data_IF_961205372098
#
_entry.id   IF_961205372098
#
_cell.length_a   1.000
_cell.length_b   1.000
_cell.length_c   1.000
_cell.angle_alpha   90.00
_cell.angle_beta   90.00
_cell.angle_gamma   90.00
#
_symmetry.space_group_name_H-M   'P 1'
#
loop_
_entity.id
_entity.type
_entity.pdbx_description
1 polymer ?
#
# COMPACT_ATOMS: atom_id res chain seq x y z
N UNK A 1 9.37 14.00 -38.20
CA UNK A 1 10.41 12.92 -39.35
C UNK A 1 9.11 12.90 -41.14
N UNK A 2 10.38 12.78 -41.34
CA UNK A 2 10.21 13.48 -42.92
C UNK A 2 9.12 12.38 -43.80
N UNK A 3 9.14 11.37 -42.90
CA UNK A 3 8.53 10.16 -43.92
C UNK A 3 6.96 9.79 -43.97
N UNK A 4 6.59 10.78 -42.86
CA UNK A 4 5.20 10.55 -42.84
C UNK A 4 4.37 9.15 -42.02
N UNK A 5 3.80 9.22 -41.90
CA UNK A 5 2.83 7.92 -40.86
C UNK A 5 2.00 7.36 -42.09
N UNK A 6 1.80 6.04 -41.77
CA UNK A 6 0.77 5.25 -42.78
C UNK A 6 -0.01 4.32 -41.95
N UNK A 7 0.55 3.66 -40.53
CA UNK A 7 -0.40 3.17 -39.87
C UNK A 7 -0.06 2.81 -38.58
N UNK A 8 -0.43 3.20 -37.40
CA UNK A 8 -0.57 2.58 -36.17
C UNK A 8 -0.03 0.83 -36.27
N UNK A 9 1.08 0.56 -35.45
CA UNK A 9 0.91 -0.94 -35.36
C UNK A 9 0.68 -1.55 -34.07
N UNK A 10 1.40 -0.86 -33.26
CA UNK A 10 0.78 -0.74 -31.39
C UNK A 10 1.26 0.25 -30.47
N UNK A 11 0.69 0.51 -29.80
CA UNK A 11 1.31 1.36 -28.77
C UNK A 11 1.51 1.11 -27.48
N UNK A 12 2.27 1.68 -26.38
CA UNK A 12 2.23 1.28 -24.96
C UNK A 12 2.43 2.87 -24.55
N UNK A 13 1.31 3.00 -23.66
CA UNK A 13 1.31 3.94 -22.43
C UNK A 13 1.67 3.87 -21.08
N UNK A 14 2.45 4.61 -20.71
CA UNK A 14 2.73 4.18 -18.79
C UNK A 14 2.17 5.92 -17.99
N UNK A 15 1.96 5.79 -16.70
CA UNK A 15 1.28 6.85 -16.56
C UNK A 15 1.77 6.60 -14.81
N UNK A 16 2.52 7.50 -14.12
CA UNK A 16 3.39 7.71 -13.18
C UNK A 16 3.14 8.61 -11.97
N UNK A 17 3.03 8.56 -11.04
CA UNK A 17 2.26 9.88 -10.17
C UNK A 17 3.98 10.16 -9.85
N UNK A 18 3.88 11.83 -10.29
CA UNK A 18 5.41 12.25 -9.86
C UNK A 18 4.94 13.41 -8.72
N UNK A 19 3.89 13.76 -8.33
CA UNK A 19 3.65 14.61 -7.07
C UNK A 19 2.30 14.60 -6.78
N UNK A 20 2.11 14.12 -5.06
CA UNK A 20 0.91 13.76 -4.62
C UNK A 20 0.88 14.89 -3.22
N UNK A 21 -0.44 15.98 -3.39
CA UNK A 21 -0.31 16.93 -2.32
C UNK A 21 -1.64 16.87 -1.58
N UNK A 22 -1.78 16.64 -0.63
CA UNK A 22 -3.09 16.57 -0.05
C UNK A 22 -3.24 18.02 0.81
N UNK A 23 -4.79 18.34 0.40
CA UNK A 23 -4.70 20.38 1.70
C UNK A 23 -6.17 19.46 1.63
N UNK A 24 -6.99 20.73 2.43
CA UNK A 24 -8.08 20.73 3.03
C UNK A 24 -9.61 19.55 1.78
N UNK A 25 -9.94 19.09 2.44
CA UNK A 25 -10.67 18.05 1.91
C UNK A 25 -10.19 17.79 0.20
N UNK A 26 -9.39 17.52 -0.25
CA UNK A 26 -8.77 17.42 -1.45
C UNK A 26 -7.45 17.05 -1.56
N UNK A 27 -6.96 15.99 -2.85
CA UNK A 27 -5.95 15.59 -3.46
C UNK A 27 -5.31 16.26 -4.55
N UNK A 28 -4.54 16.85 -4.97
CA UNK A 28 -3.86 16.95 -5.81
C UNK A 28 -3.00 16.04 -6.46
N UNK A 29 -3.06 15.39 -7.68
CA UNK A 29 -1.94 14.25 -8.30
C UNK A 29 -1.68 14.81 -9.78
N UNK A 30 -0.54 14.67 -9.90
CA UNK A 30 0.18 14.84 -11.05
C UNK A 30 0.91 13.76 -11.57
N UNK A 31 1.04 13.50 -13.20
CA UNK A 31 1.71 12.05 -13.01
C UNK A 31 2.43 12.58 -14.60
N UNK A 32 3.22 12.12 -14.87
CA UNK A 32 3.74 12.06 -15.93
C UNK A 32 3.08 10.90 -17.07
N UNK A 33 2.78 11.08 -18.38
CA UNK A 33 2.31 10.06 -18.92
C UNK A 33 3.39 9.91 -20.51
N UNK A 34 3.82 8.94 -20.44
CA UNK A 34 4.76 8.56 -21.47
C UNK A 34 3.78 7.75 -22.71
N UNK A 35 3.45 8.29 -23.60
CA UNK A 35 3.15 7.35 -24.94
C UNK A 35 4.18 6.93 -25.63
N UNK A 36 4.52 5.71 -26.21
CA UNK A 36 5.60 4.87 -27.15
C UNK A 36 4.82 4.28 -28.60
N UNK A 37 4.37 4.98 -29.97
CA UNK A 37 3.82 4.31 -30.51
C UNK A 37 4.99 4.10 -31.53
N UNK A 38 4.56 2.50 -32.40
CA UNK A 38 5.29 2.15 -33.74
C UNK A 38 4.39 2.34 -34.48
N UNK A 39 5.32 2.28 -35.76
CA UNK A 39 3.94 2.85 -36.65
C UNK A 39 4.76 2.41 -37.74
N UNK A 40 4.08 2.33 -39.05
CA UNK A 40 4.65 2.01 -40.83
C UNK A 40 4.86 3.46 -41.15
N UNK A 41 5.86 3.80 -41.66
CA UNK A 41 5.76 5.05 -42.66
C UNK A 41 5.75 4.25 -43.74
N UNK A 42 5.55 5.38 -44.09
CA UNK A 42 5.11 6.35 -46.21
C UNK A 42 5.79 5.10 -47.30
N UNK A 43 7.41 4.59 -46.57
CA UNK A 43 7.63 3.24 -46.91
C UNK A 43 7.33 1.43 -46.36
N UNK A 44 6.51 1.29 -45.88
CA UNK A 44 5.89 0.43 -45.03
C UNK A 44 7.04 -0.32 -44.03
N UNK A 45 7.90 0.66 -43.71
CA UNK A 45 8.95 0.68 -42.50
C UNK A 45 8.58 0.95 -41.31
N UNK A 46 9.04 -0.10 -40.06
CA UNK A 46 8.93 -0.04 -38.97
C UNK A 46 9.28 1.10 -38.16
N UNK A 47 8.86 2.43 -37.95
CA UNK A 47 9.56 3.07 -36.97
C UNK A 47 8.75 3.74 -35.34
N UNK A 48 9.69 4.47 -34.45
CA UNK A 48 9.56 4.50 -33.29
C UNK A 48 9.05 5.78 -32.83
N UNK A 49 8.12 6.24 -32.07
CA UNK A 49 8.06 7.61 -31.75
C UNK A 49 7.36 7.73 -29.98
N UNK A 50 8.15 8.54 -29.59
CA UNK A 50 7.70 8.85 -27.62
C UNK A 50 7.38 10.24 -27.61
N UNK A 51 6.26 10.02 -26.68
CA UNK A 51 5.90 11.38 -26.26
C UNK A 51 5.76 11.39 -24.78
N UNK A 52 6.08 12.52 -24.22
CA UNK A 52 6.06 12.67 -22.56
C UNK A 52 4.91 13.83 -22.17
N UNK A 53 4.19 13.53 -21.95
CA UNK A 53 3.03 14.86 -21.23
C UNK A 53 2.86 15.00 -19.72
N UNK A 54 2.72 16.39 -19.11
CA UNK A 54 1.92 16.23 -17.71
C UNK A 54 0.89 16.30 -17.53
N UNK A 55 -0.01 15.34 -16.77
CA UNK A 55 -1.86 15.64 -16.45
C UNK A 55 -1.48 15.65 -15.13
N UNK A 56 -2.41 16.28 -14.56
CA UNK A 56 -3.13 16.42 -13.29
C UNK A 56 -4.55 16.59 -13.06
N UNK A 57 -4.54 16.34 -11.95
CA UNK A 57 -5.88 15.69 -11.38
C UNK A 57 -6.14 16.41 -9.64
N UNK A 58 -7.09 16.88 -9.27
CA UNK A 58 -8.19 17.35 -8.11
C UNK A 58 -8.85 15.90 -7.79
N UNK A 59 -8.63 15.68 -6.69
CA UNK A 59 -9.77 14.62 -5.84
C UNK A 59 -10.57 15.07 -4.67
N UNK A 60 -11.60 15.16 -4.79
CA UNK A 60 -12.44 16.00 -4.11
C UNK A 60 -12.58 14.66 -2.81
N UNK A 61 -11.77 14.55 -1.44
CA UNK A 61 -11.99 13.53 -0.33
C UNK A 61 -12.09 13.80 1.03
N UNK A 62 -13.33 14.53 1.49
CA UNK A 62 -14.21 14.68 2.62
C UNK A 62 -13.03 14.57 3.78
N UNK A 63 -12.55 15.31 4.53
CA UNK A 63 -11.56 14.45 5.81
C UNK A 63 -10.23 14.51 5.75
N UNK A 64 -9.77 14.75 4.07
CA UNK A 64 -7.85 15.07 3.83
C UNK A 64 -7.55 16.22 4.56
N UNK A 65 -6.65 16.49 5.45
CA UNK A 65 -5.70 17.27 5.50
C UNK A 65 -4.20 16.68 4.78
N UNK A 66 -3.45 17.89 5.63
CA UNK A 66 -1.78 17.79 5.07
C UNK A 66 -1.25 16.59 6.06
N UNK A 67 -1.76 16.16 6.62
CA UNK A 67 -1.06 15.46 8.00
C UNK A 67 -1.19 14.18 6.75
N UNK A 68 -2.28 13.84 5.92
CA UNK A 68 -2.91 12.71 5.88
C UNK A 68 -1.56 11.94 4.81
N UNK A 69 -1.18 10.69 4.66
CA UNK A 69 -0.43 10.28 3.75
C UNK A 69 -1.28 9.85 2.50
N UNK A 70 -0.88 10.27 1.28
CA UNK A 70 -1.80 9.72 0.02
C UNK A 70 -0.20 8.69 -0.67
N UNK A 71 -1.49 7.63 -1.33
CA UNK A 71 -0.96 7.14 -2.22
C UNK A 71 -1.54 7.04 -3.49
N UNK A 72 -1.14 7.23 -4.66
CA UNK A 72 -2.00 7.49 -6.15
C UNK A 72 -2.04 6.50 -7.07
N UNK A 73 -2.79 5.87 -7.66
CA UNK A 73 -2.47 4.10 -8.44
C UNK A 73 -3.40 4.40 -9.76
N UNK A 74 -2.26 4.97 -10.97
CA UNK A 74 -2.87 5.27 -12.07
C UNK A 74 -3.18 4.15 -13.17
N UNK A 75 -3.99 3.69 -14.05
CA UNK A 75 -4.28 2.50 -14.75
C UNK A 75 -4.65 2.88 -16.01
N UNK A 76 -4.39 2.00 -16.79
CA UNK A 76 -4.97 2.49 -17.92
C UNK A 76 -6.86 2.30 -18.15
N UNK A 77 -7.85 2.97 -18.77
CA UNK A 77 -8.72 2.77 -19.71
C UNK A 77 -8.68 2.58 -20.78
N UNK A 78 -9.67 2.49 -21.31
CA UNK A 78 -10.15 2.79 -23.19
C UNK A 78 -9.13 3.48 -23.90
N UNK A 79 -8.26 3.10 -24.44
CA UNK A 79 -7.33 3.96 -25.15
C UNK A 79 -7.27 3.58 -26.56
N UNK A 80 -7.44 4.33 -27.62
CA UNK A 80 -7.35 4.42 -28.99
C UNK A 80 -6.38 5.56 -29.63
N UNK A 81 -5.58 5.09 -30.24
CA UNK A 81 -4.82 5.83 -31.45
C UNK A 81 -4.47 5.87 -32.85
N UNK A 82 -5.19 7.23 -33.19
CA UNK A 82 -4.90 7.37 -34.41
C UNK A 82 -4.25 7.85 -35.49
N UNK A 83 -3.24 6.92 -36.33
CA UNK A 83 -2.44 8.09 -37.60
C UNK A 83 -3.67 8.96 -38.15
N UNK A 84 -2.93 9.59 -38.54
CA UNK A 84 -3.49 11.13 -39.89
C UNK A 84 -2.21 10.98 -40.47
N UNK A 85 -3.04 10.90 -41.91
CA UNK A 85 -1.73 11.14 -43.40
C UNK A 85 -1.87 12.96 -43.02
N UNK A 86 -1.07 13.27 -42.94
CA UNK A 86 -1.03 15.05 -43.53
C UNK A 86 -0.94 14.83 -44.97
N UNK A 87 -1.70 16.06 -45.57
CA UNK A 87 -1.80 16.22 -46.92
C UNK A 87 -0.57 16.82 -47.53
N UNK A 88 0.08 17.48 -46.72
CA UNK A 88 0.85 18.44 -46.78
C UNK A 88 2.47 17.35 -46.43
N UNK A 89 3.46 17.60 -47.62
CA UNK A 89 4.54 16.97 -47.52
C UNK A 89 5.81 16.67 -46.21
N UNK A 90 5.04 17.49 -44.97
CA UNK A 90 5.97 17.77 -43.56
C UNK A 90 5.05 16.92 -42.90
N UNK A 91 4.73 15.71 -42.69
CA UNK A 91 4.79 14.69 -41.27
C UNK A 91 3.32 14.69 -41.42
N UNK A 92 3.25 12.96 -40.17
CA UNK A 92 1.82 12.45 -40.00
C UNK A 92 1.57 13.02 -38.65
N UNK A 93 0.37 13.27 -38.00
CA UNK A 93 -0.32 13.27 -36.69
C UNK A 93 -0.75 11.85 -35.96
N UNK A 94 -0.51 12.10 -34.71
CA UNK A 94 -1.02 10.87 -34.07
C UNK A 94 -2.17 11.75 -33.02
N UNK A 95 -3.06 10.85 -32.86
CA UNK A 95 -4.35 11.31 -32.20
C UNK A 95 -4.29 10.42 -31.07
N UNK A 96 -3.98 10.66 -29.72
CA UNK A 96 -4.36 9.65 -28.90
C UNK A 96 -5.52 10.10 -28.09
N UNK A 97 -6.69 9.43 -27.63
CA UNK A 97 -7.80 9.09 -27.18
C UNK A 97 -8.09 8.61 -26.33
N UNK A 98 -8.90 8.67 -24.78
CA UNK A 98 -9.38 7.94 -24.11
C UNK A 98 -9.09 8.03 -22.40
N UNK A 99 -9.34 7.18 -21.38
CA UNK A 99 -9.36 8.07 -20.54
C UNK A 99 -7.90 6.72 -19.56
N UNK A 100 -7.92 7.29 -18.35
CA UNK A 100 -6.63 7.01 -17.08
C UNK A 100 -7.69 6.72 -16.19
N UNK A 101 -7.76 5.65 -15.27
CA UNK A 101 -8.12 5.72 -14.09
C UNK A 101 -7.28 6.19 -13.22
N UNK A 102 -7.47 6.70 -12.36
CA UNK A 102 -6.95 7.32 -10.65
C UNK A 102 -7.84 6.85 -9.30
N UNK A 103 -6.98 5.65 -8.83
CA UNK A 103 -7.41 5.28 -7.42
C UNK A 103 -6.55 5.74 -6.49
N UNK A 104 -6.82 6.87 -5.39
CA UNK A 104 -6.99 7.60 -4.76
C UNK A 104 -6.74 6.88 -3.07
N UNK A 105 -5.83 6.32 -2.56
CA UNK A 105 -5.95 6.18 -0.90
C UNK A 105 -5.19 6.97 0.15
N UNK A 106 -5.86 7.53 0.90
CA UNK A 106 -5.93 8.46 2.11
C UNK A 106 -5.42 7.48 3.00
N UNK A 107 -4.23 7.66 3.82
CA UNK A 107 -4.51 7.58 5.32
C UNK A 107 -4.25 8.61 6.42
N UNK A 108 -5.12 8.70 6.78
CA UNK A 108 -4.58 9.53 8.05
C UNK A 108 -5.09 8.82 9.42
N UNK A 109 -4.04 9.31 10.64
CA UNK A 109 -3.50 8.42 11.58
C UNK A 109 -4.25 9.14 12.79
N UNK A 110 -4.95 8.61 13.45
CA UNK A 110 -5.78 9.30 14.94
C UNK A 110 -5.39 8.35 16.18
N UNK A 111 -4.70 9.31 17.14
CA UNK A 111 -4.83 8.48 18.62
C UNK A 111 -5.91 8.53 19.00
N UNK A 112 -6.60 6.97 19.59
CA UNK A 112 -7.77 6.87 20.19
C UNK A 112 -7.66 6.49 21.70
N UNK A 113 -8.17 7.39 22.78
CA UNK A 113 -7.92 6.49 23.87
C UNK A 113 -8.87 5.44 23.91
N UNK A 114 -8.81 4.03 24.63
CA UNK A 114 -9.79 2.98 24.34
C UNK A 114 -9.67 2.74 26.04
N UNK A 115 -10.72 2.37 26.69
CA UNK A 115 -11.26 1.74 27.60
C UNK A 115 -10.79 0.48 27.99
N UNK A 116 -10.27 -0.13 28.47
CA UNK A 116 -9.25 -1.65 28.36
C UNK A 116 -9.36 -2.54 29.07
N UNK A 117 -10.42 -2.13 30.66
CA UNK A 117 -10.36 -2.97 31.74
C UNK A 117 -11.54 -1.56 32.33
N UNK A 118 -12.57 -2.29 33.17
CA UNK A 118 -12.81 -1.73 33.93
C UNK A 118 -13.81 -2.75 35.13
N UNK A 119 -13.90 -1.70 36.27
CA UNK A 119 -15.03 -2.59 37.48
C UNK A 119 -15.62 -2.22 38.42
N UNK A 120 -16.37 -2.29 38.97
CA UNK A 120 -17.74 -1.54 39.84
C UNK A 120 -17.54 -1.86 41.45
N UNK A 121 -17.17 -0.48 42.07
CA UNK A 121 -16.67 -0.82 43.43
C UNK A 121 -17.82 -1.27 44.23
N UNK A 122 -17.71 -2.28 45.16
CA UNK A 122 -18.86 -2.89 45.92
C UNK A 122 -19.91 -3.76 45.39
N UNK A 123 -19.50 -3.84 44.42
CA UNK A 123 -20.22 -5.35 42.83
C UNK A 123 -19.72 -6.17 42.15
N UNK A 124 -20.12 -7.52 42.47
CA UNK A 124 -19.96 -8.38 41.26
C UNK A 124 -19.81 -7.84 39.53
N UNK A 125 -18.54 -7.66 38.79
CA UNK A 125 -19.36 -7.16 37.50
C UNK A 125 -18.57 -8.35 36.29
N UNK A 126 -19.23 -8.53 35.73
CA UNK A 126 -19.01 -9.24 34.04
C UNK A 126 -19.01 -8.36 33.01
N UNK A 127 -17.43 -8.41 32.10
CA UNK A 127 -17.31 -7.28 31.37
C UNK A 127 -17.45 -8.68 30.24
N UNK A 128 -17.71 -7.41 29.12
CA UNK A 128 -17.79 -7.70 28.03
C UNK A 128 -16.69 -6.85 26.68
N UNK A 129 -16.07 -7.53 25.78
CA UNK A 129 -14.97 -7.32 25.73
C UNK A 129 -14.93 -6.86 23.38
N UNK A 130 -15.06 -6.40 23.07
CA UNK A 130 -14.70 -6.33 21.57
C UNK A 130 -13.64 -6.43 20.92
N UNK A 131 -13.36 -6.76 19.94
CA UNK A 131 -11.81 -7.13 19.49
C UNK A 131 -12.07 -6.54 18.25
N UNK A 132 -10.82 -5.48 18.30
CA UNK A 132 -10.68 -5.18 16.25
C UNK A 132 -9.19 -5.33 16.29
N UNK A 133 -8.93 -5.20 14.98
CA UNK A 133 -7.88 -5.28 14.00
C UNK A 133 -7.52 -3.83 14.11
N UNK A 134 -6.51 -2.83 14.46
CA UNK A 134 -6.01 -1.80 13.93
C UNK A 134 -4.28 -2.34 13.50
N UNK A 135 -4.10 -0.96 12.52
CA UNK A 135 -2.68 -0.91 12.46
C UNK A 135 -2.05 0.13 13.09
N UNK A 136 -0.97 -0.22 13.80
CA UNK A 136 0.18 0.59 14.44
C UNK A 136 1.33 1.14 13.87
N UNK A 137 1.83 2.03 14.24
CA UNK A 137 3.05 2.30 13.66
C UNK A 137 2.95 2.44 12.42
N UNK A 138 2.39 2.97 11.94
CA UNK A 138 2.28 3.17 10.32
C UNK A 138 3.06 4.27 9.91
N UNK A 139 3.73 4.06 8.56
CA UNK A 139 4.91 4.88 8.21
C UNK A 139 4.64 4.83 6.84
N UNK A 140 5.17 5.86 5.77
CA UNK A 140 4.97 5.74 4.53
C UNK A 140 6.12 5.59 3.94
N UNK A 141 6.41 4.29 3.32
CA UNK A 141 7.83 3.71 2.57
C UNK A 141 7.38 4.01 1.31
N UNK A 142 8.83 4.53 0.82
CA UNK A 142 9.29 4.80 -0.88
C UNK A 142 10.68 4.31 -0.76
N UNK A 143 10.78 3.58 -1.88
CA UNK A 143 11.88 3.09 -2.78
C UNK A 143 11.95 2.85 -3.72
N UNK A 144 13.49 2.78 -4.45
CA UNK A 144 13.95 2.83 -5.90
C UNK A 144 14.82 1.70 -5.96
N UNK A 145 14.56 0.21 -6.99
CA UNK A 145 15.42 -0.91 -7.17
C UNK A 145 15.91 -0.93 -8.05
N UNK A 146 16.17 -1.84 -8.91
CA UNK A 146 17.00 -2.40 -9.81
C UNK A 146 16.69 -3.77 -9.74
N UNK A 147 16.13 -4.86 -11.02
CA UNK A 147 15.87 -6.19 -11.19
C UNK A 147 15.92 -6.45 -12.05
N UNK A 148 16.66 -7.62 -12.41
CA UNK A 148 16.83 -7.86 -13.61
C UNK A 148 16.52 -9.47 -13.78
N UNK A 149 15.81 -9.26 -15.56
CA UNK A 149 14.32 -10.27 -15.39
C UNK A 149 15.19 -11.38 -16.48
N UNK A 150 15.20 -12.69 -16.34
CA UNK A 150 15.21 -12.84 -17.38
C UNK A 150 13.91 -13.79 -17.90
N UNK A 151 14.04 -13.31 -19.37
CA UNK A 151 12.62 -13.90 -20.43
C UNK A 151 13.12 -15.17 -21.17
N UNK A 152 12.88 -16.67 -20.89
CA UNK A 152 12.91 -17.57 -22.16
C UNK A 152 11.68 -17.32 -23.23
N UNK A 153 12.32 -17.45 -24.09
CA UNK A 153 11.49 -17.46 -25.28
C UNK A 153 10.89 -18.96 -26.19
N UNK A 154 10.05 -19.51 -26.35
CA UNK A 154 9.78 -20.59 -27.10
C UNK A 154 10.06 -20.53 -28.77
N UNK A 155 10.47 -19.60 -29.13
CA UNK A 155 11.09 -19.29 -30.54
C UNK A 155 12.14 -18.72 -30.57
N UNK A 156 13.02 -19.00 -31.72
CA UNK A 156 14.17 -18.09 -31.83
C UNK A 156 13.93 -16.84 -32.72
N UNK A 157 14.18 -15.83 -31.77
CA UNK A 157 14.08 -14.87 -32.47
C UNK A 157 15.30 -13.86 -33.12
N UNK A 158 15.29 -13.66 -34.64
CA UNK A 158 16.15 -12.99 -35.02
C UNK A 158 15.89 -11.52 -35.34
N UNK A 159 14.93 -10.63 -34.68
CA UNK A 159 14.87 -8.74 -34.71
C UNK A 159 13.66 -8.59 -33.75
N UNK A 160 13.92 -7.65 -32.96
CA UNK A 160 13.19 -6.73 -32.05
C UNK A 160 12.77 -5.55 -32.44
N UNK A 161 11.27 -5.34 -32.52
CA UNK A 161 11.17 -4.09 -32.64
C UNK A 161 10.60 -3.18 -31.55
N UNK A 162 10.70 -3.80 -30.80
CA UNK A 162 9.80 -3.03 -29.63
C UNK A 162 10.22 -4.26 -28.90
N UNK A 163 10.49 -3.56 -27.11
CA UNK A 163 9.98 -4.04 -25.99
C UNK A 163 9.33 -3.34 -24.99
N UNK A 164 9.16 -3.39 -23.88
CA UNK A 164 8.22 -2.45 -22.86
C UNK A 164 8.19 -3.32 -21.57
N UNK A 165 7.92 -2.88 -20.35
CA UNK A 165 8.35 -3.03 -19.33
C UNK A 165 7.17 -2.40 -18.56
N UNK A 166 6.35 -2.70 -17.83
CA UNK A 166 5.41 -2.38 -16.94
C UNK A 166 4.70 -2.82 -15.87
N UNK A 167 4.72 -2.54 -14.71
CA UNK A 167 3.87 -3.01 -13.61
C UNK A 167 2.78 -3.29 -13.50
N UNK A 168 2.47 -4.65 -13.85
CA UNK A 168 0.71 -4.75 -13.67
C UNK A 168 -0.10 -4.87 -12.02
N UNK A 169 1.22 -5.43 -10.89
CA UNK A 169 0.12 -5.45 -9.99
C UNK A 169 1.54 -5.35 -8.95
N UNK A 170 1.17 -4.59 -7.65
CA UNK A 170 1.68 -4.56 -6.48
C UNK A 170 1.30 -4.90 -5.21
N UNK A 171 0.92 -5.56 -4.72
CA UNK A 171 0.34 -6.35 -3.87
C UNK A 171 1.15 -6.81 -2.63
N UNK A 172 0.38 -7.25 -1.61
CA UNK A 172 1.52 -7.58 -0.45
C UNK A 172 0.80 -9.49 0.10
N UNK A 173 1.72 -10.80 -0.71
CA UNK A 173 1.16 -11.65 -0.16
C UNK A 173 2.39 -11.99 1.33
N UNK A 174 1.23 -13.49 1.87
CA UNK A 174 2.97 -14.41 2.72
C UNK A 174 3.82 -12.78 3.29
N UNK A 175 3.55 -11.80 3.79
CA UNK A 175 4.62 -11.34 4.37
C UNK A 175 5.62 -10.65 3.22
N UNK A 176 5.56 -10.19 2.14
CA UNK A 176 6.13 -10.09 1.04
C UNK A 176 5.47 -9.43 0.11
N UNK A 177 6.08 -7.91 -0.13
CA UNK A 177 5.67 -7.20 -1.28
C UNK A 177 5.69 -7.74 -3.14
N UNK A 178 4.79 -8.23 -3.36
CA UNK A 178 4.90 -8.73 -5.07
C UNK A 178 4.42 -7.60 -5.44
N UNK A 179 5.91 -7.19 -6.43
CA UNK A 179 5.60 -6.76 -7.34
C UNK A 179 5.90 -7.67 -9.10
N UNK A 180 4.85 -7.35 -9.75
CA UNK A 180 4.74 -8.26 -10.63
C UNK A 180 4.38 -7.37 -11.91
N UNK A 181 5.98 -7.48 -13.19
CA UNK A 181 6.04 -7.02 -14.32
C UNK A 181 5.74 -7.65 -15.24
N UNK A 182 4.98 -6.81 -16.59
CA UNK A 182 4.32 -7.26 -17.40
C UNK A 182 5.61 -6.78 -18.16
N UNK A 183 6.34 -7.86 -19.23
CA UNK A 183 6.78 -7.28 -20.49
C UNK A 183 6.51 -8.04 -21.76
N UNK A 184 6.34 -6.79 -22.66
CA UNK A 184 5.72 -7.13 -24.08
C UNK A 184 6.77 -6.92 -24.96
N UNK A 185 7.08 -7.54 -26.16
CA UNK A 185 8.22 -7.77 -26.69
C UNK A 185 7.35 -7.69 -28.35
N UNK A 186 7.58 -6.97 -29.21
CA UNK A 186 7.09 -7.43 -30.21
C UNK A 186 8.52 -7.86 -31.18
N UNK A 187 8.57 -8.68 -32.23
CA UNK A 187 9.77 -9.35 -32.64
C UNK A 187 9.31 -10.24 -33.41
N UNK A 188 10.46 -10.45 -34.71
CA UNK A 188 10.58 -11.58 -35.42
C UNK A 188 11.12 -12.85 -35.26
N UNK A 189 10.36 -13.74 -35.72
CA UNK A 189 11.01 -15.26 -35.33
C UNK A 189 11.25 -15.59 -36.47
N UNK A 190 12.22 -16.68 -37.07
CA UNK A 190 12.22 -17.61 -37.75
C UNK A 190 10.90 -18.42 -38.18
N UNK A 191 10.51 -19.07 -37.13
CA UNK A 191 9.24 -20.23 -37.20
C UNK A 191 7.81 -19.33 -37.90
N UNK A 192 7.21 -18.07 -37.02
CA UNK A 192 6.20 -17.31 -37.00
C UNK A 192 6.18 -16.38 -38.17
N UNK A 193 7.19 -15.47 -37.94
CA UNK A 193 7.36 -13.72 -38.89
C UNK A 193 7.09 -13.17 -37.57
N UNK A 194 6.34 -11.84 -37.52
CA UNK A 194 6.23 -11.20 -36.74
C UNK A 194 5.45 -11.51 -35.43
N UNK A 195 5.38 -11.42 -34.19
CA UNK A 195 4.84 -12.19 -33.34
C UNK A 195 4.47 -10.99 -32.06
N UNK A 196 3.82 -10.89 -31.27
CA UNK A 196 3.55 -10.13 -29.98
C UNK A 196 3.44 -11.42 -28.93
N UNK A 197 4.55 -11.37 -27.93
CA UNK A 197 4.85 -11.74 -27.02
C UNK A 197 4.88 -11.48 -25.20
N UNK A 198 4.02 -11.71 -24.33
CA UNK A 198 3.92 -11.24 -23.21
C UNK A 198 4.42 -12.27 -22.18
N UNK A 199 4.96 -11.54 -21.29
CA UNK A 199 5.97 -12.59 -19.92
C UNK A 199 5.54 -12.06 -18.88
N UNK A 200 5.19 -12.56 -17.70
CA UNK A 200 4.75 -11.81 -16.69
C UNK A 200 6.07 -12.23 -15.52
N UNK A 201 6.45 -11.37 -14.82
CA UNK A 201 7.66 -11.67 -13.72
C UNK A 201 7.74 -11.34 -12.72
N UNK A 202 7.44 -11.50 -11.62
CA UNK A 202 7.37 -11.20 -10.46
C UNK A 202 8.19 -11.38 -9.37
N UNK A 203 8.67 -9.95 -8.53
CA UNK A 203 9.79 -9.55 -7.64
C UNK A 203 9.19 -9.41 -6.48
N UNK A 204 9.77 -10.19 -5.28
CA UNK A 204 9.51 -10.39 -3.92
C UNK A 204 10.12 -9.59 -3.13
N UNK A 205 9.96 -8.54 -2.12
CA UNK A 205 10.54 -7.83 -1.35
C UNK A 205 9.52 -8.45 0.19
N UNK A 206 10.74 -8.45 0.78
CA UNK A 206 10.09 -9.08 2.05
C UNK A 206 10.41 -7.62 2.89
N UNK A 207 8.95 -7.67 3.49
CA UNK A 207 8.05 -7.02 4.61
C UNK A 207 7.78 -7.57 5.85
N UNK A 208 8.11 -7.19 7.00
CA UNK A 208 7.86 -6.91 8.44
C UNK A 208 6.73 -6.37 8.75
N UNK A 209 6.25 -5.76 7.50
CA UNK A 209 4.96 -4.45 8.42
C UNK A 209 3.89 -5.27 7.31
N UNK A 210 2.76 -5.05 7.59
CA UNK A 210 1.32 -5.52 6.85
C UNK A 210 1.43 -4.01 5.75
N UNK A 211 0.83 -4.14 4.85
CA UNK A 211 0.36 -3.30 3.81
C UNK A 211 -1.07 -2.89 4.05
N UNK A 212 -0.86 -1.61 4.31
CA UNK A 212 -2.38 -0.80 3.98
C UNK A 212 -2.66 -0.39 2.46
N UNK A 213 -2.14 -0.03 1.73
CA UNK A 213 -1.67 0.22 0.16
C UNK A 213 -0.15 0.47 -0.04
N UNK A 214 -0.52 0.25 -1.07
CA UNK A 214 1.25 0.31 -2.43
C UNK A 214 0.87 0.36 -3.94
N UNK A 215 1.64 0.67 -4.58
CA UNK A 215 1.41 1.16 -5.57
C UNK A 215 2.82 0.97 -6.34
N UNK A 216 3.54 0.55 -7.62
CA UNK A 216 4.58 0.60 -7.60
C UNK A 216 4.76 1.39 -9.37
N UNK A 217 6.10 1.21 -10.00
CA UNK A 217 6.02 2.02 -11.65
C UNK A 217 7.41 1.96 -11.74
N UNK A 218 7.86 1.51 -13.18
CA UNK A 218 8.71 1.31 -13.69
C UNK A 218 8.92 2.89 -14.22
N UNK A 219 10.17 3.20 -13.59
CA UNK A 219 11.14 4.43 -14.31
C UNK A 219 12.13 4.45 -15.41
N UNK A 220 13.24 3.33 -15.39
CA UNK A 220 13.83 3.13 -16.94
C UNK A 220 13.84 1.43 -17.17
N UNK A 221 13.90 1.07 -18.11
CA UNK A 221 14.42 -0.41 -18.22
C UNK A 221 15.56 -0.03 -19.68
N UNK A 222 16.49 -1.38 -19.43
CA UNK A 222 17.30 -1.56 -20.65
C UNK A 222 17.23 -3.01 -21.14
N UNK A 223 17.50 -3.34 -22.26
CA UNK A 223 17.41 -4.95 -22.12
C UNK A 223 18.83 -5.48 -23.14
N UNK A 224 18.87 -6.74 -22.92
CA UNK A 224 20.41 -7.73 -23.49
C UNK A 224 19.76 -8.77 -24.41
N UNK A 225 20.18 -8.91 -25.78
CA UNK A 225 19.88 -10.83 -26.20
C UNK A 225 20.66 -11.20 -25.80
N UNK A 226 20.95 -12.40 -24.61
CA UNK A 226 21.63 -13.24 -24.35
C UNK A 226 21.58 -14.36 -25.27
N UNK A 227 20.60 -14.67 -25.90
CA UNK A 227 21.03 -16.08 -27.57
C UNK A 227 19.96 -15.51 -28.26
N UNK A 228 19.28 -15.85 -28.94
CA UNK A 228 18.32 -16.32 -30.06
C UNK A 228 16.62 -16.86 -29.16
N UNK A 229 16.64 -17.08 -27.94
CA UNK A 229 15.92 -17.43 -26.85
C UNK A 229 15.41 -17.08 -26.03
N UNK A 230 16.65 -16.16 -25.55
CA UNK A 230 17.09 -15.48 -23.86
C UNK A 230 17.32 -14.07 -24.04
N UNK A 231 16.33 -13.57 -23.54
CA UNK A 231 16.40 -12.13 -23.17
C UNK A 231 16.41 -11.57 -21.47
N UNK A 232 17.70 -10.38 -21.24
CA UNK A 232 17.67 -10.00 -20.24
C UNK A 232 17.01 -8.92 -19.81
N UNK A 233 16.04 -8.39 -19.20
CA UNK A 233 15.61 -6.89 -19.02
C UNK A 233 16.06 -6.58 -18.05
N UNK A 234 16.79 -4.96 -17.70
CA UNK A 234 17.08 -4.90 -16.47
C UNK A 234 15.88 -3.56 -16.20
N UNK A 235 15.55 -3.83 -14.94
CA UNK A 235 14.16 -2.52 -14.93
C UNK A 235 14.20 -1.91 -13.95
N UNK A 236 14.46 -0.67 -13.62
CA UNK A 236 14.59 0.43 -12.60
C UNK A 236 13.03 0.45 -12.00
N UNK A 237 13.09 -0.03 -11.15
CA UNK A 237 11.25 0.60 -10.75
C UNK A 237 11.30 1.18 -8.88
N UNK A 238 10.38 1.73 -9.11
CA UNK A 238 10.25 2.64 -7.21
C UNK A 238 8.42 1.97 -7.32
N UNK A 239 8.81 1.48 -6.01
CA UNK A 239 7.63 1.46 -4.73
C UNK A 239 7.25 2.26 -4.26
N UNK A 240 5.74 2.37 -3.62
CA UNK A 240 5.41 3.15 -2.26
C UNK A 240 4.30 2.24 -1.96
N UNK A 241 4.36 2.74 -0.34
CA UNK A 241 3.39 1.94 0.16
C UNK A 241 3.00 3.15 1.86
N UNK A 242 2.05 2.43 2.21
CA UNK A 242 1.93 2.76 3.62
C UNK A 242 2.00 1.72 4.54
N UNK A 243 2.72 1.24 5.45
CA UNK A 243 3.13 -0.11 5.74
C UNK A 243 2.87 0.53 7.71
N UNK A 244 1.88 -0.97 7.96
CA UNK A 244 2.13 -1.07 9.47
C UNK A 244 1.73 -2.22 10.39
N UNK A 245 2.46 -1.93 12.06
CA UNK A 245 2.15 -3.18 12.38
C UNK A 245 0.76 -3.80 12.51
N UNK A 246 0.45 -4.92 12.34
CA UNK A 246 -1.22 -5.49 12.94
C UNK A 246 -1.21 -5.81 14.00
N UNK A 247 -1.92 -5.14 15.14
CA UNK A 247 -2.60 -5.42 16.31
C UNK A 247 -3.47 -5.75 16.62
N UNK A 248 -4.08 -6.66 17.48
CA UNK A 248 -5.50 -6.70 18.10
C UNK A 248 -5.52 -6.36 18.90
N UNK A 249 -6.66 -5.70 19.57
CA UNK A 249 -6.89 -4.79 20.22
C UNK A 249 -8.22 -4.89 21.24
N UNK A 250 -8.31 -4.98 22.41
CA UNK A 250 -9.54 -5.50 22.80
C UNK A 250 -9.99 -4.34 23.99
N UNK A 251 -11.32 -3.90 23.38
CA UNK A 251 -11.91 -2.75 24.18
C UNK A 251 -13.47 -3.60 25.40
N UNK A 252 -13.11 -2.65 26.17
CA UNK A 252 -14.11 -2.66 27.28
C UNK A 252 -15.42 -2.84 26.88
N UNK A 253 -16.56 -3.24 26.06
CA UNK A 253 -17.24 -2.71 25.40
C UNK A 253 -18.52 -2.71 26.60
N UNK A 254 -18.77 -3.26 27.41
CA UNK A 254 -20.02 -3.02 28.58
C UNK A 254 -19.43 -4.13 29.46
N UNK A 255 -20.31 -3.33 30.92
CA UNK A 255 -20.04 -3.72 32.62
C UNK A 255 -21.48 -4.26 32.64
N UNK A 256 -21.44 -4.97 33.22
CA UNK A 256 -22.81 -6.01 33.84
C UNK A 256 -22.90 -5.70 35.04
N UNK A 257 -23.31 -5.75 36.22
CA UNK A 257 -24.05 -5.58 37.44
C UNK A 257 -24.44 -6.95 37.68
N UNK A 258 -23.96 -8.42 38.39
CA UNK A 258 -24.79 -9.36 38.76
C UNK A 258 -25.04 -9.00 39.98
N UNK A 259 -26.86 -9.30 40.37
CA UNK A 259 -27.17 -8.71 41.39
C UNK A 259 -27.14 -9.40 42.58
N UNK A 260 -25.74 -9.73 42.70
CA UNK A 260 -25.00 -10.19 43.76
C UNK A 260 -24.55 -9.58 44.48
N UNK A 261 -24.98 -8.86 45.70
CA UNK A 261 -24.22 -8.00 46.37
C UNK A 261 -23.17 -8.56 46.80
N UNK A 262 -21.83 -8.28 46.84
CA UNK A 262 -20.62 -8.71 47.81
C UNK A 262 -21.04 -8.94 49.28
N UNK A 263 -21.05 -9.52 49.84
CA UNK A 263 -20.83 -9.47 51.36
C UNK A 263 -19.26 -9.16 51.60
N UNK A 264 -19.01 -8.06 51.66
CA UNK A 264 -17.70 -7.87 51.86
C UNK A 264 -16.86 -7.34 52.99
N UNK A 265 -16.13 -8.33 53.65
CA UNK A 265 -15.57 -8.14 55.12
C UNK A 265 -15.28 -6.96 55.27
N UNK A 266 -15.56 -6.05 56.16
CA UNK A 266 -15.46 -4.55 56.47
C UNK A 266 -13.96 -4.21 56.58
N UNK A 267 -12.85 -5.45 56.49
CA UNK A 267 -11.31 -5.28 56.58
C UNK A 267 -11.27 -6.57 55.94
N UNK A 268 -10.27 -7.05 54.91
CA UNK A 268 -9.52 -7.66 54.42
C UNK A 268 -8.14 -7.89 54.43
N UNK A 269 -7.59 -8.78 55.15
CA UNK A 269 -5.70 -8.74 54.44
C UNK A 269 -5.50 -9.44 53.84
N UNK A 270 -4.51 -9.28 52.79
CA UNK A 270 -4.08 -9.57 51.76
C UNK A 270 -2.71 -9.80 51.59
N UNK A 271 -2.17 -11.12 51.27
CA UNK A 271 -0.49 -11.26 51.17
C UNK A 271 -0.24 -10.65 49.55
N UNK A 272 -0.07 -9.85 49.37
CA UNK A 272 0.49 -9.19 48.13
C UNK A 272 1.63 -9.05 47.90
N UNK A 273 2.07 -9.58 46.42
CA UNK A 273 3.30 -9.80 45.72
C UNK A 273 3.99 -8.79 44.91
N UNK A 274 5.18 -8.62 44.93
CA UNK A 274 6.22 -7.89 43.90
C UNK A 274 5.64 -7.52 42.74
N UNK A 275 5.49 -6.03 42.35
CA UNK A 275 5.14 -6.08 41.10
C UNK A 275 3.84 -6.03 41.21
N UNK A 276 2.86 -6.47 41.75
CA UNK A 276 1.73 -6.97 41.77
C UNK A 276 0.83 -5.32 41.46
N UNK A 277 -0.65 -4.92 40.76
CA UNK A 277 -0.86 -3.66 40.29
C UNK A 277 -2.08 -3.38 41.84
N UNK A 278 -1.90 -2.26 41.88
CA UNK A 278 -3.20 -1.96 42.77
C UNK A 278 -3.88 -2.03 42.18
N UNK A 279 -4.55 -1.88 40.95
CA UNK A 279 -5.46 -1.75 39.82
C UNK A 279 -6.45 -3.40 40.38
N UNK A 280 -5.68 -4.18 40.17
CA UNK A 280 -5.66 -5.76 39.79
C UNK A 280 -6.45 -5.89 40.94
N UNK A 281 -5.88 -5.73 42.37
CA UNK A 281 -6.05 -6.14 43.62
C UNK A 281 -7.41 -5.42 43.98
N UNK A 282 -7.55 -4.25 43.35
CA UNK A 282 -9.12 -3.35 43.81
C UNK A 282 -10.15 -4.36 43.53
N UNK A 283 -9.87 -4.56 41.85
CA UNK A 283 -10.57 -5.57 40.92
C UNK A 283 -11.11 -6.30 41.65
N UNK A 284 -10.23 -7.04 42.33
CA UNK A 284 -10.71 -8.55 42.85
C UNK A 284 -11.36 -8.29 44.29
N UNK A 285 -11.40 -7.23 44.24
CA UNK A 285 -11.79 -7.58 45.92
C UNK A 285 -13.32 -6.28 45.36
N UNK A 286 -13.45 -5.76 44.46
CA UNK A 286 -14.52 -4.96 44.40
C UNK A 286 -14.29 -3.65 45.25
N UNK A 287 -13.48 -3.65 45.64
CA UNK A 287 -12.59 -2.15 46.35
C UNK A 287 -11.84 -0.41 46.17
N UNK A 288 -12.11 0.15 46.60
CA UNK A 288 -11.66 1.17 45.76
C UNK A 288 -9.87 1.44 46.27
N UNK A 289 -9.79 1.67 44.94
CA UNK A 289 -8.06 2.28 44.76
C UNK A 289 -7.34 2.75 45.82
N UNK A 290 -8.61 4.40 45.43
CA UNK A 290 -7.62 4.85 46.58
C UNK A 290 -7.76 5.26 48.24
N UNK A 291 -8.71 4.46 48.42
CA UNK A 291 -8.76 3.75 50.05
C UNK A 291 -8.15 2.65 50.52
N UNK A 292 -7.46 1.71 49.50
CA UNK A 292 -6.36 0.96 49.44
C UNK A 292 -5.20 1.41 49.89
N UNK A 293 -4.78 2.85 48.62
CA UNK A 293 -3.62 3.78 49.03
C UNK A 293 -3.70 4.06 50.56
N UNK A 294 -4.50 4.92 51.00
CA UNK A 294 -4.38 6.00 52.24
C UNK A 294 -4.56 5.04 52.75
N UNK A 295 -5.19 3.47 53.57
CA UNK A 295 -5.27 3.07 54.23
C UNK A 295 -3.61 2.16 54.50
N UNK A 296 -3.25 1.70 53.43
CA UNK A 296 -1.41 1.46 53.54
C UNK A 296 -0.70 2.49 53.48
N UNK A 297 -0.68 3.60 53.31
CA UNK A 297 0.16 4.91 52.75
C UNK A 297 1.02 4.22 51.59
N UNK A 298 0.19 4.23 50.08
CA UNK A 298 0.98 3.85 49.37
C UNK A 298 0.61 4.34 48.35
N UNK A 299 1.31 5.28 47.87
CA UNK A 299 1.70 6.32 46.40
C UNK A 299 1.82 5.64 44.98
N UNK A 300 2.44 4.76 44.82
CA UNK A 300 2.41 4.15 43.93
C UNK A 300 1.83 2.91 42.80
N UNK A 301 1.32 2.48 41.81
CA UNK A 301 0.09 2.33 41.55
C UNK A 301 1.04 0.77 41.34
N UNK A 302 1.79 0.18 41.42
CA UNK A 302 2.22 -0.96 41.53
C UNK A 302 3.35 -1.54 43.10
N UNK A 303 3.30 -1.94 43.65
CA UNK A 303 4.08 -2.52 44.60
C UNK A 303 6.03 -3.19 44.62
N UNK A 304 6.57 -2.39 44.88
CA UNK A 304 7.76 -2.38 45.07
C UNK A 304 8.43 -3.50 45.99
N UNK A 305 8.15 -4.48 46.73
CA UNK A 305 7.97 -5.29 47.61
C UNK A 305 6.89 -6.61 47.61
N UNK A 306 6.57 -7.41 48.47
CA UNK A 306 6.16 -8.30 49.06
C UNK A 306 5.72 -7.89 50.61
N UNK A 307 4.20 -7.43 50.15
CA UNK A 307 3.68 -7.17 51.61
C UNK A 307 2.22 -7.15 51.83
N UNK A 308 2.21 -7.31 53.71
CA UNK A 308 0.34 -7.64 53.40
C UNK A 308 0.06 -5.92 53.72
N UNK A 309 -1.47 -6.01 52.77
CA UNK A 309 -1.83 -4.75 52.23
C UNK A 309 -3.21 -5.11 53.10
N UNK A 310 -4.07 -3.64 53.91
CA UNK A 310 -5.28 -3.74 54.17
C UNK A 310 -6.18 -2.92 52.69
N UNK A 311 -7.68 -4.47 53.09
CA UNK A 311 -8.39 -3.90 51.17
C UNK A 311 -9.38 -3.25 52.44
N UNK A 312 -10.23 -2.29 52.36
CA UNK A 312 -11.20 -1.67 53.04
C UNK A 312 -12.06 -2.37 52.07
N UNK A 313 -13.44 -2.70 53.29
CA UNK A 313 -14.98 -3.04 52.44
C UNK A 313 -15.59 -2.31 52.58
N UNK A 314 -16.47 -1.77 51.62
CA UNK A 314 -17.76 -0.73 51.01
C UNK A 314 -19.02 -0.75 52.29
#
# INVERSE_FOLDING_TARGET
NSNGINRVVSFELSANSTEIKTIKDKALIRANVSLSVLYTNNENKIDKANFTFEASKIVEISGVDEKCSCIAKISKGSLYVKAKSSTDDNGGKIELYGDLSLAVIVVKEECRKIISDGYIVGKKTKNSYSSFDCLTNGQYVSNSQNAKLSLDLSASITKIYDLSAVVSSCVQKNNKLCVDFEICILAESAEKGIEYITQTKTIEIKTENSEIASSAFVSSFDYTIVNDKNISVNVMYSYCGYMGKQKKINALSEIECTDDSVSVPALTLYFAKQNEKLWDIAKKFSSDIELIKKENNITCESLDSNKVIIIPGL
#
